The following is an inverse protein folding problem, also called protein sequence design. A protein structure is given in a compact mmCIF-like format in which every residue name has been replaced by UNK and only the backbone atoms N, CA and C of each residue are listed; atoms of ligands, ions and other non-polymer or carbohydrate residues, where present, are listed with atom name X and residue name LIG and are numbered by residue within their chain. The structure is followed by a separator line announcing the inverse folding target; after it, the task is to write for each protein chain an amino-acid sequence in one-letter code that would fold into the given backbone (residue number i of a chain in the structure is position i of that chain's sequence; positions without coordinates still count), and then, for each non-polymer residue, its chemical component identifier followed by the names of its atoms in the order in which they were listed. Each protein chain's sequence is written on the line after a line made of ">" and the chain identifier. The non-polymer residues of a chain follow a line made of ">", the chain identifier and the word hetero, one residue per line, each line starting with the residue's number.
data_IF_715840144849
#
_entry.id   IF_715840144849
#
_cell.length_a   1.000
_cell.length_b   1.000
_cell.length_c   1.000
_cell.angle_alpha   90.00
_cell.angle_beta   90.00
_cell.angle_gamma   90.00
#
_symmetry.space_group_name_H-M   'P 1'
#
loop_
_entity.id
_entity.type
_entity.pdbx_description
1 polymer ?
#
# COMPACT_ATOMS: atom_id res chain seq x y z
N UNK A 1 33.61 0.81 -40.22
CA UNK A 1 32.21 0.36 -39.49
C UNK A 1 30.95 1.76 -40.22
N UNK A 2 30.36 1.09 -40.79
CA UNK A 2 29.27 1.85 -41.83
C UNK A 2 28.55 3.17 -40.98
N UNK A 3 28.07 4.05 -41.25
CA UNK A 3 27.48 5.23 -40.56
C UNK A 3 25.98 5.10 -39.25
N UNK A 4 25.94 3.66 -40.21
CA UNK A 4 24.41 3.59 -39.63
C UNK A 4 24.72 2.10 -38.29
N UNK A 5 26.04 1.17 -38.19
CA UNK A 5 26.18 0.33 -37.22
C UNK A 5 26.91 1.59 -36.32
N UNK A 6 27.32 2.76 -36.41
CA UNK A 6 27.57 3.62 -35.05
C UNK A 6 26.48 4.36 -35.00
N UNK A 7 25.58 4.70 -35.53
CA UNK A 7 24.21 5.15 -34.70
C UNK A 7 23.47 4.34 -34.16
N UNK A 8 23.31 2.99 -34.80
CA UNK A 8 22.68 2.13 -34.27
C UNK A 8 23.35 1.76 -32.75
N UNK A 9 24.52 1.71 -32.70
CA UNK A 9 25.43 1.20 -31.55
C UNK A 9 24.93 2.32 -29.73
N UNK A 10 25.13 3.97 -30.78
CA UNK A 10 25.02 4.79 -29.68
C UNK A 10 23.46 4.66 -29.23
N UNK A 11 22.54 4.31 -30.13
CA UNK A 11 21.24 3.97 -30.24
C UNK A 11 20.64 3.09 -28.75
N UNK A 12 21.45 2.29 -28.66
CA UNK A 12 21.78 0.98 -27.81
C UNK A 12 22.06 1.82 -26.75
N UNK A 13 23.59 2.50 -27.01
CA UNK A 13 24.32 2.92 -25.22
C UNK A 13 23.08 3.99 -24.73
N UNK A 14 22.20 4.85 -25.16
CA UNK A 14 21.50 5.69 -25.01
C UNK A 14 20.23 4.85 -24.03
N UNK A 15 19.76 3.76 -24.89
CA UNK A 15 18.90 2.72 -23.97
C UNK A 15 19.66 2.40 -22.73
N UNK A 16 20.78 1.45 -22.94
CA UNK A 16 21.04 0.36 -21.96
C UNK A 16 21.77 1.26 -20.28
N UNK A 17 22.77 2.59 -20.66
CA UNK A 17 22.74 3.50 -19.85
C UNK A 17 22.11 3.61 -18.75
N UNK A 18 21.02 4.20 -18.93
CA UNK A 18 19.87 4.52 -18.01
C UNK A 18 19.38 3.75 -17.25
N UNK A 19 19.10 2.10 -18.10
CA UNK A 19 18.38 1.23 -17.47
C UNK A 19 19.32 0.68 -16.21
N UNK A 20 20.62 0.61 -17.02
CA UNK A 20 21.60 0.06 -15.81
C UNK A 20 22.52 1.31 -14.66
N UNK A 21 22.24 2.34 -14.68
CA UNK A 21 21.61 3.76 -13.82
C UNK A 21 21.27 3.57 -13.05
N UNK A 22 20.12 3.14 -13.12
CA UNK A 22 18.67 2.75 -12.68
C UNK A 22 19.04 1.48 -11.54
N UNK A 23 19.41 0.53 -11.73
CA UNK A 23 19.35 -0.77 -11.58
C UNK A 23 20.70 -0.59 -10.55
N UNK A 24 22.11 0.05 -11.03
CA UNK A 24 23.03 0.51 -9.72
C UNK A 24 22.35 1.65 -8.98
N UNK A 25 22.09 2.62 -9.06
CA UNK A 25 20.70 3.44 -7.88
C UNK A 25 20.23 3.29 -7.17
N UNK A 26 18.94 1.99 -7.71
CA UNK A 26 18.26 1.03 -6.85
C UNK A 26 18.84 0.55 -5.69
N UNK A 27 20.11 -0.31 -6.36
CA UNK A 27 20.73 -0.83 -5.48
C UNK A 27 21.81 -0.52 -4.36
N UNK A 28 22.42 0.78 -4.78
CA UNK A 28 22.51 2.00 -3.77
C UNK A 28 22.19 2.12 -2.82
N UNK A 29 20.60 2.51 -2.78
CA UNK A 29 19.63 2.75 -1.98
C UNK A 29 19.18 1.60 -0.78
N UNK A 30 19.02 0.22 -1.41
CA UNK A 30 18.48 -0.83 -0.91
C UNK A 30 20.07 -0.90 0.38
N UNK A 31 21.24 -0.66 -0.24
CA UNK A 31 22.24 -1.16 0.82
C UNK A 31 22.32 -0.50 1.69
N UNK A 32 22.09 1.30 1.45
CA UNK A 32 22.05 2.15 2.10
C UNK A 32 21.12 1.86 3.26
N UNK A 33 19.52 1.75 2.90
CA UNK A 33 18.24 0.81 3.92
C UNK A 33 19.16 0.30 4.95
N UNK A 34 19.72 -0.62 4.43
CA UNK A 34 20.27 -1.77 5.18
C UNK A 34 21.09 -1.65 6.27
N UNK A 35 22.20 -0.93 5.85
CA UNK A 35 23.16 -0.08 6.76
C UNK A 35 22.41 0.78 7.75
N UNK A 36 21.14 0.92 7.77
CA UNK A 36 20.49 2.24 8.45
C UNK A 36 20.58 3.45 7.98
N UNK A 37 21.87 3.67 6.79
CA UNK A 37 22.21 5.26 6.43
C UNK A 37 21.34 6.24 5.82
N UNK A 38 20.50 6.59 6.26
CA UNK A 38 19.57 7.39 5.63
C UNK A 38 20.04 8.69 5.00
N UNK A 39 20.85 9.54 5.46
CA UNK A 39 21.58 10.16 4.97
C UNK A 39 22.00 9.64 3.35
N UNK A 40 23.33 8.80 3.25
CA UNK A 40 23.13 8.06 2.09
C UNK A 40 22.13 7.86 1.20
N UNK A 41 21.13 7.66 1.67
CA UNK A 41 20.20 6.91 0.80
C UNK A 41 19.28 8.52 0.47
N UNK A 42 19.38 9.38 1.13
CA UNK A 42 18.91 10.97 -0.04
C UNK A 42 20.05 11.02 -0.68
N UNK A 43 20.97 11.06 -0.12
CA UNK A 43 21.99 11.72 -0.92
C UNK A 43 22.04 11.16 -2.76
N UNK A 44 21.47 9.99 -2.25
CA UNK A 44 21.38 9.28 -3.42
C UNK A 44 20.52 9.17 -4.52
N UNK A 45 19.07 9.24 -3.88
CA UNK A 45 17.67 10.05 -4.30
C UNK A 45 18.28 11.18 -4.96
N UNK A 46 18.62 12.04 -4.49
CA UNK A 46 19.31 13.38 -5.18
C UNK A 46 20.63 13.33 -6.15
N UNK A 47 21.28 12.35 -5.95
CA UNK A 47 22.27 12.35 -7.36
C UNK A 47 21.48 12.59 -8.75
N UNK A 48 22.87 12.84 -9.34
CA UNK A 48 22.12 12.98 -11.11
C UNK A 48 21.76 11.68 -11.66
N UNK A 49 22.41 10.12 -10.99
CA UNK A 49 21.80 9.19 -11.76
C UNK A 49 20.46 8.98 -11.93
N UNK A 50 20.05 9.29 -10.22
CA UNK A 50 18.67 9.03 -9.88
C UNK A 50 17.72 10.19 -10.67
N UNK A 51 18.13 11.30 -10.44
CA UNK A 51 17.52 12.46 -11.30
C UNK A 51 16.91 11.90 -12.78
N UNK A 52 18.33 11.67 -13.84
CA UNK A 52 18.40 11.46 -15.00
C UNK A 52 17.48 10.24 -14.85
N UNK A 53 17.28 8.78 -14.21
CA UNK A 53 16.38 7.63 -14.49
C UNK A 53 15.16 7.37 -13.80
N UNK A 54 14.81 8.35 -12.63
CA UNK A 54 13.51 8.31 -12.25
C UNK A 54 12.80 9.64 -12.48
N UNK A 55 11.45 9.57 -12.33
CA UNK A 55 10.57 10.64 -12.30
C UNK A 55 10.52 11.90 -11.11
N UNK A 56 10.32 12.52 -11.12
CA UNK A 56 9.81 13.39 -9.73
C UNK A 56 8.93 12.94 -8.98
N UNK A 57 7.95 12.21 -9.25
CA UNK A 57 7.10 11.47 -9.01
C UNK A 57 7.78 10.38 -7.78
N UNK A 58 8.11 9.63 -8.50
CA UNK A 58 9.19 8.23 -7.83
C UNK A 58 10.10 8.54 -6.89
N UNK A 59 11.03 9.48 -7.26
CA UNK A 59 12.12 10.25 -6.25
C UNK A 59 11.54 10.56 -4.98
N UNK A 60 10.62 11.41 -5.02
CA UNK A 60 9.40 11.93 -3.91
C UNK A 60 8.83 10.72 -2.86
N UNK A 61 8.22 9.64 -3.87
CA UNK A 61 7.79 8.99 -3.51
C UNK A 61 8.76 7.53 -2.72
N UNK A 62 9.84 7.41 -3.16
CA UNK A 62 10.70 7.02 -2.22
C UNK A 62 11.35 7.66 -0.93
N UNK A 63 11.74 9.18 -1.50
CA UNK A 63 11.34 9.92 0.20
C UNK A 63 10.49 10.13 1.08
N UNK A 64 9.07 9.82 0.30
CA UNK A 64 8.65 9.36 1.66
C UNK A 64 8.44 8.27 2.02
N UNK A 65 8.97 6.63 1.56
CA UNK A 65 9.11 5.85 2.34
C UNK A 65 9.99 5.97 3.29
N UNK A 66 11.11 6.75 2.94
CA UNK A 66 12.46 6.64 4.14
C UNK A 66 12.20 7.46 5.37
N UNK A 67 10.88 8.23 5.33
CA UNK A 67 10.34 9.33 6.36
C UNK A 67 9.45 8.13 7.21
N UNK A 68 8.65 7.48 6.37
CA UNK A 68 7.39 6.75 6.72
C UNK A 68 8.92 5.57 7.70
N UNK A 69 9.71 4.90 7.38
CA UNK A 69 10.69 4.06 7.88
C UNK A 69 11.21 4.63 8.69
N UNK A 70 11.64 6.00 9.00
CA UNK A 70 11.92 6.59 10.24
C UNK A 70 10.99 6.87 11.15
N UNK A 71 10.09 6.94 11.33
CA UNK A 71 8.52 7.73 12.03
C UNK A 71 8.94 8.78 11.40
N UNK A 72 9.10 9.14 10.96
CA UNK A 72 9.48 11.06 10.92
C UNK A 72 7.65 11.91 10.71
N UNK A 73 6.92 11.99 11.51
CA UNK A 73 5.53 12.07 11.22
C UNK A 73 5.78 13.39 10.69
N UNK A 74 6.01 14.36 10.82
CA UNK A 74 6.07 15.61 10.20
C UNK A 74 6.72 15.63 9.06
N UNK A 75 7.64 15.26 8.29
CA UNK A 75 8.31 15.13 7.50
C UNK A 75 7.34 14.43 6.57
N UNK A 76 6.37 13.14 6.96
CA UNK A 76 5.56 12.79 6.27
C UNK A 76 4.37 13.39 5.88
N UNK A 77 3.99 14.04 6.66
CA UNK A 77 2.79 15.27 6.70
C UNK A 77 3.14 16.34 5.45
N UNK A 78 4.30 16.62 5.43
CA UNK A 78 4.64 17.64 4.79
C UNK A 78 5.01 17.10 3.21
N UNK A 79 5.29 16.24 3.04
CA UNK A 79 5.80 15.15 2.37
C UNK A 79 4.71 14.74 1.42
N UNK A 80 3.79 14.38 1.92
CA UNK A 80 2.43 14.20 1.53
C UNK A 80 1.92 15.18 0.82
N UNK A 81 1.49 16.21 1.70
CA UNK A 81 1.34 17.75 1.29
C UNK A 81 1.87 17.80 -0.13
N UNK A 82 3.07 18.31 0.15
CA UNK A 82 3.90 18.00 -0.93
C UNK A 82 3.70 17.89 -2.80
N UNK A 83 3.27 16.71 -2.47
CA UNK A 83 3.07 15.54 -3.27
C UNK A 83 2.53 15.76 -3.96
N UNK A 84 1.05 15.76 -3.27
CA UNK A 84 -0.38 16.38 -3.98
C UNK A 84 -0.66 17.29 -4.56
N UNK A 85 0.16 18.54 -4.72
CA UNK A 85 0.21 19.68 -5.09
C UNK A 85 0.77 19.62 -6.46
N UNK A 86 1.85 18.67 -6.88
CA UNK A 86 2.61 18.24 -7.59
C UNK A 86 1.87 18.50 -9.15
N UNK A 87 2.44 18.48 -9.93
CA UNK A 87 1.52 18.54 -11.85
C UNK A 87 2.14 16.92 -12.20
N UNK A 88 1.33 16.13 -11.38
CA UNK A 88 1.78 14.49 -11.99
C UNK A 88 0.54 14.09 -12.52
N UNK A 89 0.67 12.68 -13.23
CA UNK A 89 -0.75 12.42 -14.02
C UNK A 89 -1.12 11.76 -12.94
N UNK A 90 -2.98 11.63 -13.23
CA UNK A 90 -4.15 11.28 -12.34
C UNK A 90 -3.63 10.09 -11.86
N UNK A 91 -3.13 9.36 -12.51
CA UNK A 91 -2.73 7.54 -11.99
C UNK A 91 -2.16 7.38 -10.65
N UNK A 92 -0.59 8.83 -10.74
CA UNK A 92 0.25 9.05 -9.59
C UNK A 92 -0.53 9.89 -8.51
N UNK A 93 -1.55 10.34 -8.80
CA UNK A 93 -2.27 11.10 -7.95
C UNK A 93 -3.39 10.11 -6.52
N UNK A 94 -3.54 8.76 -7.64
CA UNK A 94 -4.47 7.78 -7.33
C UNK A 94 -3.81 7.24 -6.18
N UNK A 95 -2.41 6.66 -6.58
CA UNK A 95 -1.03 5.84 -5.90
C UNK A 95 -0.76 7.14 -4.57
N UNK A 96 -0.88 7.90 -5.02
CA UNK A 96 -0.28 9.02 -3.51
C UNK A 96 -1.28 9.10 -2.43
N UNK A 97 -3.05 9.41 -2.86
CA UNK A 97 -4.27 8.92 -2.14
C UNK A 97 -4.56 7.95 -1.04
N UNK A 98 -4.04 6.41 -2.24
CA UNK A 98 -3.65 5.21 -1.69
C UNK A 98 -2.70 4.79 -0.46
N UNK A 99 -1.77 5.34 -0.83
CA UNK A 99 -0.90 5.39 -0.10
C UNK A 99 -0.71 6.11 1.25
N UNK A 100 -1.38 7.35 1.43
CA UNK A 100 -1.99 8.29 2.26
C UNK A 100 -2.83 7.66 3.33
N UNK A 101 -3.67 7.46 2.52
CA UNK A 101 -5.01 6.53 2.96
C UNK A 101 -4.44 5.29 4.40
N UNK A 102 -3.65 4.41 3.32
CA UNK A 102 -2.87 3.54 4.39
C UNK A 102 -2.27 3.94 5.89
N UNK A 103 -1.32 5.10 5.48
CA UNK A 103 -0.23 5.57 6.59
C UNK A 103 -1.55 6.34 7.69
N UNK A 104 -2.84 6.98 6.97
CA UNK A 104 -3.26 7.81 8.18
C UNK A 104 -4.40 6.06 8.90
N UNK A 105 -4.45 5.32 8.28
CA UNK A 105 -5.10 4.16 8.26
C UNK A 105 -4.37 3.66 10.21
N UNK A 106 -3.45 3.70 9.71
CA UNK A 106 -2.83 2.87 11.07
C UNK A 106 -2.07 4.07 11.83
N UNK A 107 -2.40 4.88 11.60
CA UNK A 107 -2.09 5.68 12.65
C UNK A 107 -3.83 5.99 13.28
N UNK A 108 -5.29 5.34 12.97
CA UNK A 108 -6.05 6.27 13.62
C UNK A 108 -6.37 7.38 13.22
N UNK A 109 -5.92 7.95 12.35
CA UNK A 109 -6.46 9.58 11.70
C UNK A 109 -7.55 9.62 10.79
N UNK A 110 -8.44 9.16 11.23
CA UNK A 110 -9.95 9.28 10.41
C UNK A 110 -10.06 10.08 9.30
N UNK A 111 -10.04 11.55 9.94
CA UNK A 111 -10.06 12.54 9.19
C UNK A 111 -9.25 12.71 7.92
N UNK A 112 -7.94 12.98 7.92
CA UNK A 112 -6.89 12.49 7.08
C UNK A 112 -7.05 11.43 6.15
N UNK A 113 -7.51 10.09 6.61
CA UNK A 113 -8.09 8.80 5.52
C UNK A 113 -8.77 9.41 4.73
N UNK A 114 -10.09 9.62 5.43
CA UNK A 114 -11.34 10.45 4.51
C UNK A 114 -10.61 11.37 3.17
N UNK A 115 -9.80 12.26 3.92
CA UNK A 115 -9.18 13.31 3.22
C UNK A 115 -8.38 12.80 1.67
N UNK A 116 -7.57 11.98 2.14
CA UNK A 116 -6.62 11.04 0.76
C UNK A 116 -7.57 9.93 0.28
N UNK A 117 -8.71 9.33 0.46
CA UNK A 117 -9.96 8.83 -0.70
C UNK A 117 -10.45 9.97 -1.20
N UNK A 118 -10.82 10.92 -0.83
CA UNK A 118 -11.80 12.26 -1.29
C UNK A 118 -10.53 12.85 -2.44
N UNK A 119 -9.27 13.01 -2.45
CA UNK A 119 -7.85 13.55 -3.31
C UNK A 119 -7.99 11.83 -4.52
N UNK A 120 -8.18 10.41 -3.79
CA UNK A 120 -8.21 9.42 -5.12
C UNK A 120 -9.34 9.45 -5.74
N UNK A 121 -10.49 10.07 -4.96
CA UNK A 121 -11.73 10.04 -5.92
C UNK A 121 -11.45 11.12 -7.15
N UNK A 122 -11.08 12.54 -6.97
CA UNK A 122 -11.31 13.38 -7.57
C UNK A 122 -9.88 13.99 -8.48
N UNK A 123 -9.01 12.61 -8.74
CA UNK A 123 -8.38 12.06 -9.33
C UNK A 123 -8.48 10.42 -10.42
N UNK A 124 -9.13 10.07 -10.04
CA UNK A 124 -9.72 8.55 -10.40
C UNK A 124 -10.79 8.10 -10.94
N UNK A 125 -10.80 6.66 -11.35
CA UNK A 125 -12.33 6.64 -11.72
C UNK A 125 -12.94 5.61 -10.30
N UNK A 126 -13.86 5.39 -10.04
CA UNK A 126 -14.67 4.54 -8.58
C UNK A 126 -13.65 3.51 -8.62
N UNK A 127 -13.42 2.22 -9.68
CA UNK A 127 -12.69 0.97 -8.81
C UNK A 127 -11.18 1.89 -8.26
N UNK A 128 -10.53 3.04 -7.94
CA UNK A 128 -9.32 3.04 -7.32
C UNK A 128 -9.65 3.74 -5.89
N UNK A 129 -10.85 3.70 -5.55
CA UNK A 129 -11.19 4.10 -4.39
C UNK A 129 -12.86 3.33 -3.73
N UNK A 130 -13.15 2.64 -4.19
CA UNK A 130 -14.68 1.81 -3.47
C UNK A 130 -13.75 0.96 -2.39
N UNK A 131 -12.52 0.29 -2.47
CA UNK A 131 -11.83 -0.71 -1.75
C UNK A 131 -11.46 0.32 -0.09
N UNK A 132 -10.73 1.80 -0.27
CA UNK A 132 -10.80 2.29 0.40
C UNK A 132 -11.80 2.73 1.27
N UNK A 133 -13.48 3.22 0.48
CA UNK A 133 -14.44 3.78 1.07
C UNK A 133 -14.56 2.68 2.33
N UNK A 134 -14.89 1.27 1.23
CA UNK A 134 -14.86 -0.21 2.00
C UNK A 134 -13.85 -0.16 3.61
N UNK A 135 -12.92 0.18 3.07
CA UNK A 135 -11.97 -0.30 4.12
C UNK A 135 -12.19 1.05 5.60
N UNK A 136 -12.65 2.41 4.60
CA UNK A 136 -12.42 3.27 6.03
C UNK A 136 -13.73 3.24 6.38
N UNK A 137 -15.07 2.86 5.48
CA UNK A 137 -16.23 2.22 6.34
C UNK A 137 -16.15 0.65 7.94
N UNK A 138 -15.37 -0.16 7.27
CA UNK A 138 -15.26 -0.88 8.37
C UNK A 138 -14.29 -0.92 9.56
N UNK A 139 -13.22 -0.12 9.28
CA UNK A 139 -11.74 -0.18 10.01
C UNK A 139 -11.81 1.02 11.06
N UNK A 140 -12.70 2.34 10.53
CA UNK A 140 -12.40 3.64 11.07
C UNK A 140 -13.82 3.94 11.25
N UNK A 141 -15.22 3.89 11.00
CA UNK A 141 -15.99 4.13 11.36
C UNK A 141 -17.16 2.79 11.86
N UNK A 142 -16.53 1.88 12.16
CA UNK A 142 -16.69 0.10 12.81
C UNK A 142 -18.59 0.14 11.89
N UNK A 143 -18.74 0.24 11.02
CA UNK A 143 -19.98 0.24 10.09
C UNK A 143 -19.89 -1.37 9.64
N UNK A 144 -21.18 -2.08 9.53
CA UNK A 144 -21.50 -3.41 8.96
C UNK A 144 -22.16 -4.16 7.43
N UNK A 145 -22.28 -2.77 6.58
CA UNK A 145 -22.77 -2.66 6.10
C UNK A 145 -22.30 -3.63 4.22
N UNK A 146 -20.87 -3.71 4.39
CA UNK A 146 -20.16 -4.34 3.75
C UNK A 146 -20.07 -5.95 3.65
N UNK A 147 -20.84 -6.54 4.02
CA UNK A 147 -20.70 -7.56 4.51
C UNK A 147 -20.87 -8.92 2.98
N UNK A 148 -21.71 -8.57 2.62
CA UNK A 148 -22.12 -9.09 1.22
C UNK A 148 -21.15 -8.73 0.40
N UNK A 149 -20.92 -7.65 -0.29
CA UNK A 149 -19.56 -6.94 -0.97
C UNK A 149 -18.14 -7.59 -0.45
N UNK A 150 -17.59 -7.80 0.94
CA UNK A 150 -16.44 -8.18 0.81
C UNK A 150 -16.54 -9.83 1.08
N UNK A 151 -17.71 -10.41 0.83
CA UNK A 151 -18.02 -12.00 0.52
C UNK A 151 -17.81 -12.39 -0.72
N UNK A 152 -18.37 -11.14 -2.03
CA UNK A 152 -18.48 -11.51 -2.91
C UNK A 152 -16.86 -11.21 -3.85
N UNK A 153 -15.96 -10.40 -3.03
CA UNK A 153 -14.17 -10.43 -3.01
C UNK A 153 -13.74 -11.84 -2.78
N UNK A 154 -14.23 -12.18 -1.96
CA UNK A 154 -13.65 -13.26 -1.44
C UNK A 154 -14.01 -14.74 -2.53
N UNK A 155 -15.05 -14.72 -3.27
CA UNK A 155 -16.03 -15.65 -4.19
C UNK A 155 -15.13 -15.39 -5.47
N UNK A 156 -14.28 -13.84 -5.79
CA UNK A 156 -13.76 -13.78 -6.78
C UNK A 156 -12.55 -14.47 -6.76
N UNK A 157 -11.70 -14.47 -6.15
CA UNK A 157 -10.64 -15.07 -5.87
C UNK A 157 -10.35 -16.66 -5.25
N UNK A 158 -11.20 -17.06 -4.60
CA UNK A 158 -11.30 -18.52 -4.17
C UNK A 158 -12.62 -19.04 -3.70
N UNK A 159 -12.66 -20.14 -4.76
CA UNK A 159 -13.98 -21.42 -4.78
C UNK A 159 -14.39 -22.10 -3.77
N UNK A 160 -13.17 -21.89 -2.83
CA UNK A 160 -14.14 -22.18 -1.23
C UNK A 160 -13.33 -23.59 -0.91
N UNK A 161 -12.87 -24.18 -1.78
CA UNK A 161 -12.83 -25.35 -1.63
C UNK A 161 -11.08 -25.73 -1.97
N UNK A 162 -10.32 -24.59 -2.81
CA UNK A 162 -9.35 -24.99 -3.28
C UNK A 162 -7.99 -24.60 -1.95
N UNK A 163 -6.68 -25.45 -1.86
CA UNK A 163 -6.24 -25.15 -0.35
C UNK A 163 -5.49 -23.46 -0.67
N UNK A 164 -5.48 -22.61 -0.16
CA UNK A 164 -4.47 -21.48 -0.18
C UNK A 164 -3.29 -21.29 0.13
N UNK A 165 -2.75 -20.78 -0.49
CA UNK A 165 -0.92 -20.40 -0.69
C UNK A 165 -0.74 -19.16 -0.93
N UNK A 166 0.90 -18.91 -0.26
CA UNK A 166 0.88 -17.57 -0.75
C UNK A 166 0.11 -15.88 -0.61
N UNK A 167 0.27 -15.08 -0.94
CA UNK A 167 -0.48 -14.22 -1.01
C UNK A 167 -1.96 -14.10 -1.40
N UNK A 168 -2.83 -15.52 -1.86
CA UNK A 168 -3.95 -15.58 -1.80
C UNK A 168 -4.29 -15.91 -0.42
N UNK A 169 -3.79 -16.38 0.42
CA UNK A 169 -3.90 -16.91 1.64
C UNK A 169 -4.53 -15.63 2.51
N UNK A 170 -3.49 -14.89 2.48
CA UNK A 170 -3.72 -13.42 3.67
C UNK A 170 -4.67 -12.67 3.00
N UNK A 171 -4.80 -12.34 1.38
CA UNK A 171 -5.59 -11.91 1.05
C UNK A 171 -6.97 -11.89 1.32
N UNK A 172 -7.59 -13.60 1.29
CA UNK A 172 -8.69 -14.16 1.76
C UNK A 172 -8.86 -14.28 3.26
N UNK A 173 -7.69 -14.53 4.39
CA UNK A 173 -7.98 -13.98 5.43
C UNK A 173 -8.06 -12.41 6.14
N UNK A 174 -7.11 -11.44 4.89
CA UNK A 174 -7.85 -10.26 5.15
C UNK A 174 -9.01 -9.51 5.19
N UNK A 175 -10.02 -10.50 3.91
CA UNK A 175 -11.18 -10.18 3.98
C UNK A 175 -12.09 -10.70 5.05
N UNK A 176 -11.73 -12.39 5.23
CA UNK A 176 -12.66 -12.65 6.54
C UNK A 176 -12.61 -11.96 7.79
N UNK A 177 -11.12 -11.85 7.83
CA UNK A 177 -11.17 -10.96 9.08
C UNK A 177 -12.41 -9.49 9.33
N UNK A 178 -12.23 -8.90 8.00
CA UNK A 178 -13.04 -7.78 7.63
C UNK A 178 -14.45 -8.00 7.93
N UNK A 179 -14.96 -9.19 7.47
CA UNK A 179 -16.32 -9.82 7.66
C UNK A 179 -16.56 -10.08 8.96
N UNK A 180 -15.86 -10.89 10.00
CA UNK A 180 -15.81 -10.77 11.31
C UNK A 180 -16.36 -9.42 12.21
N UNK A 181 -14.90 -8.95 11.60
CA UNK A 181 -15.44 -7.09 12.59
C UNK A 181 -16.87 -6.69 12.32
N UNK A 182 -17.25 -6.99 11.26
CA UNK A 182 -18.56 -5.97 10.89
C UNK A 182 -19.60 -7.33 12.33
N UNK A 183 -19.42 -8.06 11.50
CA UNK A 183 -20.25 -9.24 12.49
C UNK A 183 -20.18 -8.78 14.32
N UNK A 184 -18.56 -8.43 14.62
CA UNK A 184 -18.37 -7.92 15.82
C UNK A 184 -19.43 -6.20 16.34
N UNK A 185 -19.78 -5.39 15.17
CA UNK A 185 -20.38 -4.88 15.29
C UNK A 185 -21.81 -4.71 15.66
N UNK A 186 -22.56 -5.93 14.67
CA UNK A 186 -23.66 -6.00 15.02
C UNK A 186 -24.02 -6.98 16.12
N UNK A 187 -23.28 -7.12 17.00
CA UNK A 187 -22.90 -8.38 17.99
C UNK A 187 -23.60 -9.53 17.86
N UNK A 188 -23.60 -10.21 16.73
CA UNK A 188 -23.37 -11.26 15.84
C UNK A 188 -22.13 -12.18 16.20
N UNK A 189 -22.05 -13.00 17.58
CA UNK A 189 -21.05 -13.33 18.10
C UNK A 189 -21.13 -14.92 17.34
N UNK A 190 -21.97 -15.47 17.06
CA UNK A 190 -21.63 -16.71 16.06
C UNK A 190 -21.15 -16.70 14.51
N UNK A 191 -21.49 -15.71 14.27
CA UNK A 191 -20.90 -15.30 12.55
C UNK A 191 -19.52 -14.41 13.15
N UNK A 192 -19.27 -13.75 13.77
CA UNK A 192 -18.31 -13.28 14.08
C UNK A 192 -17.25 -14.35 14.22
N UNK A 193 -17.31 -15.46 15.27
CA UNK A 193 -16.38 -15.66 15.46
C UNK A 193 -15.95 -17.27 14.09
N UNK A 194 -17.26 -17.86 13.14
CA UNK A 194 -16.79 -18.45 12.44
C UNK A 194 -15.96 -17.71 11.55
N UNK A 195 -16.08 -16.35 11.26
CA UNK A 195 -15.64 -15.90 10.64
C UNK A 195 -13.77 -15.49 10.74
N UNK A 196 -13.67 -15.09 12.15
CA UNK A 196 -12.93 -15.20 13.06
C UNK A 196 -11.79 -16.13 13.07
N UNK A 197 -12.43 -17.57 13.06
CA UNK A 197 -11.28 -18.55 12.94
C UNK A 197 -11.19 -18.62 11.73
N UNK A 198 -11.60 -18.81 10.44
CA UNK A 198 -11.37 -18.83 9.49
C UNK A 198 -9.88 -18.06 8.91
N UNK A 199 -10.06 -16.56 9.36
CA UNK A 199 -9.37 -15.70 9.52
C UNK A 199 -8.09 -15.97 9.93
N UNK A 200 -7.79 -16.18 11.26
CA UNK A 200 -6.83 -17.04 12.17
C UNK A 200 -6.02 -18.07 11.20
N UNK A 201 -6.66 -18.77 10.51
CA UNK A 201 -5.81 -20.01 9.80
C UNK A 201 -4.83 -18.88 8.92
N UNK A 202 -6.22 -18.23 7.80
CA UNK A 202 -5.52 -17.48 6.77
C UNK A 202 -4.21 -16.27 6.64
N UNK A 203 -4.71 -15.94 8.06
CA UNK A 203 -3.64 -14.98 8.61
C UNK A 203 -2.56 -14.62 9.84
N UNK A 204 -2.52 -16.24 9.75
CA UNK A 204 -1.49 -16.79 10.90
C UNK A 204 0.30 -15.98 10.50
N UNK A 205 0.58 -15.17 11.39
CA UNK A 205 1.87 -14.27 11.49
C UNK A 205 2.15 -12.97 10.92
N UNK A 206 0.61 -12.56 11.16
CA UNK A 206 0.66 -11.07 10.30
C UNK A 206 -0.29 -10.88 11.99
N UNK A 207 -0.27 -9.47 11.99
CA UNK A 207 -0.67 -8.26 13.17
C UNK A 207 -2.32 -8.53 13.06
N UNK A 208 -2.91 -8.90 12.19
CA UNK A 208 -4.29 -9.74 12.05
C UNK A 208 -4.84 -10.99 13.12
N UNK A 209 -3.59 -11.51 13.11
CA UNK A 209 -3.57 -12.63 14.59
C UNK A 209 -3.84 -12.17 15.51
N UNK A 210 -3.25 -11.14 16.30
CA UNK A 210 -2.91 -10.95 17.19
C UNK A 210 -4.20 -9.75 18.17
N UNK A 211 -4.53 -9.04 16.79
CA UNK A 211 -6.24 -8.19 16.70
C UNK A 211 -7.08 -9.40 16.82
N UNK A 212 -7.56 -9.87 16.00
CA UNK A 212 -8.12 -11.15 16.28
C UNK A 212 -8.57 -11.81 17.35
N UNK A 213 -7.45 -12.04 18.06
CA UNK A 213 -7.28 -12.83 19.55
C UNK A 213 -8.00 -12.04 20.98
N UNK A 214 -7.00 -10.63 20.37
CA UNK A 214 -7.84 -9.46 21.47
C UNK A 214 -9.53 -9.24 21.52
N UNK A 215 -9.82 -9.69 20.69
CA UNK A 215 -11.18 -9.26 20.09
C UNK A 215 -12.11 -10.43 20.55
N UNK A 216 -11.24 -11.61 20.20
CA UNK A 216 -12.22 -13.03 20.60
C UNK A 216 -12.36 -12.54 22.42
N UNK A 217 -10.85 -12.52 23.08
CA UNK A 217 -10.76 -12.65 24.50
C UNK A 217 -11.33 -11.70 24.93
N UNK A 218 -12.19 -10.04 24.03
CA UNK A 218 -12.91 -9.59 25.32
C UNK A 218 -14.19 -9.51 25.04
N UNK A 219 -14.29 -10.43 24.10
CA UNK A 219 -15.64 -10.96 24.07
C UNK A 219 -15.98 -12.28 25.35
N UNK A 220 -15.00 -12.82 25.36
CA UNK A 220 -15.10 -14.02 26.42
C UNK A 220 -15.53 -15.31 25.50
N UNK A 221 -15.35 -15.13 23.98
CA UNK A 221 -15.58 -16.31 23.07
C UNK A 221 -14.01 -17.19 22.88
#
# INVERSE_FOLDING_TARGET
>A
MSRSIVIVILVIILIAIPILMRKLSWKKMINALNDVDYNRYYDIIDSFSCKMTFSAFDRENMRLSGFIAQNRKDDVENQIKMMMNMRIKPKQKVALGTRGFYYYLEQGKAKRARDMIDFAKANGPESSYKDLELQYSILLKKESKYIDEVKAKIDAIWNGKDHLDGDKKVVVGTFQYLIGLQYSYKNDLENMKLYFEQALENVAGTPYEENIKNILKEKNI
#
